data_IF_145953493259
#
_entry.id   IF_145953493259
#
_cell.length_a   1.000
_cell.length_b   1.000
_cell.length_c   1.000
_cell.angle_alpha   90.00
_cell.angle_beta   90.00
_cell.angle_gamma   90.00
#
_symmetry.space_group_name_H-M   'P 1'
#
loop_
_entity.id
_entity.type
_entity.pdbx_description
1 polymer ?
#
# COMPACT_ATOMS: atom_id res chain seq x y z
N UNK A 1 1.72 -0.37 17.30
CA UNK A 1 2.42 -1.72 17.85
C UNK A 1 4.16 -1.92 17.37
N UNK A 2 4.78 -0.66 16.55
CA UNK A 2 5.93 -0.64 16.08
C UNK A 2 7.33 -0.59 17.60
N UNK A 3 6.33 -0.18 18.45
CA UNK A 3 7.08 0.71 19.79
C UNK A 3 7.37 -1.04 20.56
N UNK A 4 5.91 -2.00 20.78
CA UNK A 4 6.19 -2.90 21.68
C UNK A 4 6.95 -3.93 20.34
N UNK A 5 6.85 -4.29 19.29
CA UNK A 5 7.69 -5.34 18.25
C UNK A 5 9.55 -4.34 18.67
N UNK A 6 10.31 -3.04 18.78
CA UNK A 6 11.11 -2.81 19.32
C UNK A 6 11.62 -3.31 20.65
N UNK A 7 10.54 -3.55 21.20
CA UNK A 7 11.07 -4.16 23.22
C UNK A 7 11.07 -5.72 22.81
N UNK A 8 10.31 -6.16 22.42
CA UNK A 8 10.83 -7.58 22.20
C UNK A 8 11.48 -7.65 21.58
N UNK A 9 12.14 -7.09 20.45
CA UNK A 9 13.26 -7.53 19.46
C UNK A 9 14.59 -7.54 20.35
N UNK A 10 14.56 -6.50 21.54
CA UNK A 10 15.71 -6.93 22.49
C UNK A 10 15.96 -7.52 23.54
N UNK A 11 14.55 -8.47 23.68
CA UNK A 11 14.76 -9.71 24.48
C UNK A 11 14.67 -10.68 23.57
N UNK A 12 13.98 -10.95 22.47
CA UNK A 12 13.66 -11.85 21.82
C UNK A 12 14.39 -12.52 20.20
N UNK A 13 15.08 -11.08 19.62
CA UNK A 13 15.89 -11.14 18.47
C UNK A 13 16.92 -12.07 18.99
N UNK A 14 17.67 -13.12 19.58
CA UNK A 14 18.10 -13.88 19.64
C UNK A 14 17.69 -15.44 19.06
N UNK A 15 16.29 -15.12 19.26
CA UNK A 15 15.80 -16.78 18.28
C UNK A 15 14.87 -16.53 17.10
N UNK A 16 15.59 -15.29 16.54
CA UNK A 16 15.23 -14.84 15.33
C UNK A 16 15.85 -16.12 14.68
N UNK A 17 15.01 -16.82 13.55
CA UNK A 17 15.47 -17.57 12.65
C UNK A 17 16.24 -16.84 11.50
N UNK A 18 17.05 -16.37 10.87
CA UNK A 18 17.71 -16.05 9.57
C UNK A 18 16.89 -16.84 8.44
N UNK A 19 16.76 -16.27 7.42
CA UNK A 19 16.67 -16.70 5.55
C UNK A 19 15.37 -17.56 6.19
N UNK A 20 14.29 -17.26 7.34
CA UNK A 20 13.09 -18.06 7.44
C UNK A 20 12.26 -18.54 6.05
N UNK A 21 11.93 -17.27 4.88
CA UNK A 21 11.59 -17.87 3.56
C UNK A 21 12.63 -19.19 3.09
N UNK A 22 14.05 -19.19 2.79
CA UNK A 22 14.43 -20.50 2.36
C UNK A 22 14.41 -21.63 3.19
N UNK A 23 13.54 -21.63 4.60
CA UNK A 23 13.70 -22.93 5.13
C UNK A 23 12.44 -23.14 4.98
N UNK A 24 10.97 -22.60 4.58
CA UNK A 24 9.97 -22.58 4.31
C UNK A 24 10.05 -23.52 3.41
N UNK A 25 10.83 -22.70 2.01
CA UNK A 25 10.23 -23.48 0.65
C UNK A 25 11.06 -24.69 0.50
N UNK A 26 12.67 -24.73 1.29
CA UNK A 26 13.38 -26.24 1.53
C UNK A 26 12.05 -27.05 1.80
N UNK A 27 11.31 -26.87 2.80
CA UNK A 27 10.44 -28.07 3.32
C UNK A 27 9.66 -28.59 1.81
N UNK A 28 8.87 -27.23 1.80
CA UNK A 28 7.84 -27.57 0.56
C UNK A 28 8.33 -28.31 -0.58
N UNK A 29 9.53 -27.91 -0.82
CA UNK A 29 10.37 -28.77 -1.65
C UNK A 29 10.69 -29.83 -1.40
N UNK A 30 11.20 -30.24 -0.14
CA UNK A 30 11.03 -31.88 0.51
C UNK A 30 9.98 -32.76 0.75
N UNK A 31 8.83 -32.15 0.64
CA UNK A 31 7.79 -32.45 0.86
C UNK A 31 6.76 -32.96 -0.48
N UNK A 32 7.46 -32.12 -1.52
CA UNK A 32 6.45 -32.24 -2.66
C UNK A 32 7.81 -33.16 -3.43
N UNK A 33 8.62 -33.50 -3.21
CA UNK A 33 9.49 -34.82 -3.39
C UNK A 33 9.37 -35.99 -2.81
N UNK A 34 8.85 -36.13 -1.80
CA UNK A 34 8.29 -37.30 -1.07
C UNK A 34 7.19 -37.37 -1.62
N UNK A 35 5.84 -36.86 -2.15
CA UNK A 35 5.21 -37.18 -2.68
C UNK A 35 5.26 -37.73 -4.35
N UNK A 36 6.10 -37.12 -4.93
CA UNK A 36 6.69 -37.45 -5.80
C UNK A 36 7.33 -38.96 -6.23
N UNK A 37 8.45 -39.25 -5.39
CA UNK A 37 9.44 -39.73 -5.69
C UNK A 37 8.95 -41.18 -4.87
N UNK A 38 8.31 -40.59 -3.21
CA UNK A 38 7.70 -41.76 -1.99
C UNK A 38 6.06 -42.43 -1.64
N UNK A 39 5.04 -41.57 -3.33
CA UNK A 39 3.90 -41.80 -2.87
C UNK A 39 3.36 -41.14 -1.76
N UNK A 40 4.23 -40.36 -0.86
CA UNK A 40 3.35 -39.75 0.20
C UNK A 40 2.55 -38.71 0.17
N UNK A 41 1.35 -39.52 0.79
CA UNK A 41 0.56 -38.19 1.09
C UNK A 41 0.31 -37.13 1.82
N UNK A 42 -0.24 -35.84 0.91
CA UNK A 42 0.31 -34.43 1.08
C UNK A 42 -0.67 -33.62 2.49
N UNK A 43 -2.24 -34.53 2.35
CA UNK A 43 -2.94 -34.32 3.12
C UNK A 43 -2.94 -34.57 4.60
N UNK A 44 -1.67 -35.48 4.81
CA UNK A 44 -0.91 -35.89 6.40
C UNK A 44 -0.35 -34.69 6.76
N UNK A 45 -0.12 -33.70 6.19
CA UNK A 45 0.83 -32.28 6.34
C UNK A 45 -0.18 -31.22 6.37
N UNK A 46 -1.40 -31.22 5.83
CA UNK A 46 -2.38 -30.37 6.10
C UNK A 46 -3.32 -30.30 7.25
N UNK A 47 -3.39 -28.43 7.49
CA UNK A 47 -3.77 -28.53 8.79
C UNK A 47 -5.41 -29.42 8.79
N UNK A 48 -5.86 -29.66 9.10
CA UNK A 48 -7.19 -29.83 9.67
C UNK A 48 -7.40 -30.25 11.28
N UNK A 49 -8.22 -29.50 11.57
CA UNK A 49 -8.89 -29.64 12.80
C UNK A 49 -9.03 -30.73 13.69
N UNK A 50 -9.92 -31.34 13.32
CA UNK A 50 -10.27 -32.55 13.77
C UNK A 50 -9.03 -33.67 13.76
N UNK A 51 -8.11 -33.50 13.22
CA UNK A 51 -6.95 -34.87 13.07
C UNK A 51 -6.22 -34.07 14.31
N UNK A 52 -5.89 -32.59 14.31
CA UNK A 52 -5.03 -32.20 15.14
C UNK A 52 -5.45 -32.33 16.71
N UNK A 53 -7.10 -32.39 16.94
CA UNK A 53 -7.97 -32.86 18.43
C UNK A 53 -7.88 -34.41 18.79
N UNK A 54 -7.48 -35.08 17.24
CA UNK A 54 -7.14 -36.98 17.34
C UNK A 54 -5.77 -37.06 17.83
N UNK A 55 -5.29 -36.02 17.99
CA UNK A 55 -3.67 -36.38 18.44
C UNK A 55 -2.49 -36.29 17.38
N UNK A 56 -2.89 -35.52 15.99
CA UNK A 56 -1.98 -35.54 14.48
C UNK A 56 -1.54 -34.11 15.45
N UNK A 57 -0.86 -33.74 16.26
CA UNK A 57 -0.50 -32.14 16.66
C UNK A 57 0.53 -31.37 15.47
N UNK A 58 1.34 -32.44 14.75
CA UNK A 58 2.19 -31.82 13.98
C UNK A 58 1.41 -31.19 13.43
N UNK A 59 0.60 -31.29 12.32
CA UNK A 59 0.04 -30.72 11.60
C UNK A 59 -0.17 -29.07 11.90
N UNK A 60 -0.02 -28.96 13.45
CA UNK A 60 -0.20 -27.72 13.06
C UNK A 60 1.47 -26.76 13.10
N UNK A 61 2.44 -27.37 12.88
CA UNK A 61 3.50 -26.82 12.31
C UNK A 61 3.81 -27.16 10.46
N UNK A 62 3.51 -28.84 9.94
CA UNK A 62 3.71 -28.93 8.89
C UNK A 62 2.81 -28.43 7.99
N UNK A 63 1.64 -27.65 7.82
CA UNK A 63 1.19 -27.14 7.15
C UNK A 63 1.64 -25.81 6.30
N UNK A 64 2.56 -25.60 7.11
CA UNK A 64 3.52 -24.38 6.31
C UNK A 64 4.29 -25.05 5.34
N UNK A 65 4.67 -26.31 5.41
CA UNK A 65 5.86 -27.27 4.25
C UNK A 65 4.87 -27.80 2.95
N UNK A 66 3.46 -27.46 3.01
CA UNK A 66 2.57 -27.73 1.94
C UNK A 66 3.09 -27.23 0.65
N UNK A 67 3.07 -27.96 -0.04
CA UNK A 67 3.49 -27.58 -1.21
C UNK A 67 2.35 -26.87 -2.51
N UNK A 68 2.37 -25.66 -2.79
CA UNK A 68 1.47 -25.42 -3.61
C UNK A 68 0.59 -26.57 -4.63
N UNK A 69 -0.65 -26.68 -4.93
CA UNK A 69 -0.89 -27.78 -5.66
C UNK A 69 -1.12 -26.97 -6.85
N UNK A 70 -0.61 -27.10 -7.80
CA UNK A 70 -0.45 -26.73 -9.20
C UNK A 70 0.66 -27.73 -9.98
N UNK A 71 0.40 -27.30 -11.28
CA UNK A 71 1.25 -27.99 -12.28
C UNK A 71 3.12 -27.61 -12.50
N UNK A 72 4.28 -28.81 -12.17
CA UNK A 72 5.51 -28.63 -11.37
C UNK A 72 6.38 -26.86 -11.64
N UNK A 73 6.01 -26.63 -13.19
CA UNK A 73 7.01 -25.08 -13.39
C UNK A 73 5.73 -24.43 -12.57
N UNK A 74 4.53 -24.31 -12.21
CA UNK A 74 4.32 -23.04 -11.86
C UNK A 74 4.41 -23.29 -10.05
N UNK A 75 4.68 -24.29 -9.43
CA UNK A 75 5.29 -24.65 -8.36
C UNK A 75 6.53 -23.94 -8.20
N UNK A 76 7.49 -24.52 -9.05
CA UNK A 76 9.21 -23.66 -9.14
C UNK A 76 8.80 -22.23 -9.21
N UNK A 77 7.79 -20.84 -9.99
CA UNK A 77 7.64 -20.12 -10.29
C UNK A 77 7.24 -19.67 -8.81
N UNK A 78 6.12 -20.29 -8.21
CA UNK A 78 5.78 -19.31 -6.34
C UNK A 78 6.31 -19.92 -5.81
N UNK A 79 7.84 -20.85 -5.99
CA UNK A 79 8.76 -20.88 -4.61
C UNK A 79 9.64 -19.69 -5.09
N UNK A 80 9.76 -19.24 -6.07
CA UNK A 80 10.75 -18.78 -6.59
C UNK A 80 10.46 -17.12 -5.95
N UNK A 81 9.02 -16.94 -6.21
CA UNK A 81 8.54 -15.91 -6.06
C UNK A 81 8.04 -15.71 -4.15
N UNK A 82 8.02 -16.65 -3.98
CA UNK A 82 7.93 -16.87 -2.11
C UNK A 82 9.54 -16.30 -1.89
N UNK A 83 10.12 -16.58 -2.34
CA UNK A 83 11.42 -16.68 -1.44
C UNK A 83 12.03 -15.17 -1.78
N UNK A 84 11.83 -14.49 -3.22
CA UNK A 84 12.50 -13.59 -3.16
C UNK A 84 11.37 -12.59 -2.35
N UNK A 85 9.97 -12.73 -2.66
CA UNK A 85 9.06 -11.26 -1.54
C UNK A 85 9.98 -12.24 0.12
N UNK A 86 10.05 -12.94 0.41
CA UNK A 86 9.94 -13.53 1.71
C UNK A 86 11.67 -12.52 2.02
N UNK A 87 12.53 -13.35 1.09
CA UNK A 87 13.78 -12.53 1.44
C UNK A 87 14.11 -10.84 1.43
N UNK A 88 13.03 -10.23 0.59
CA UNK A 88 13.44 -8.87 0.73
C UNK A 88 12.29 -8.19 1.87
N UNK A 89 11.09 -9.17 2.46
CA UNK A 89 10.59 -8.22 3.65
C UNK A 89 11.19 -8.61 4.88
N UNK A 90 12.08 -9.79 4.83
CA UNK A 90 13.33 -10.23 5.68
C UNK A 90 14.58 -8.82 5.68
N UNK A 91 15.31 -8.64 4.89
CA UNK A 91 15.94 -7.77 4.51
C UNK A 91 15.47 -6.24 4.96
N UNK A 92 14.12 -6.00 4.75
CA UNK A 92 13.73 -5.08 4.98
C UNK A 92 12.93 -4.37 6.28
N UNK A 93 12.99 -5.94 7.16
CA UNK A 93 12.56 -5.37 8.48
C UNK A 93 13.29 -6.02 9.85
N UNK A 94 14.28 -6.88 9.35
CA UNK A 94 15.12 -7.89 9.89
C UNK A 94 14.44 -9.20 10.33
N UNK A 95 15.08 -10.28 10.39
CA UNK A 95 14.68 -11.31 10.47
C UNK A 95 13.97 -11.63 11.56
N UNK A 96 14.13 -10.78 13.18
CA UNK A 96 12.66 -10.99 14.14
C UNK A 96 11.90 -10.27 13.47
N UNK A 97 11.42 -9.35 12.94
CA UNK A 97 9.97 -8.82 12.50
C UNK A 97 9.70 -9.48 11.43
N UNK A 98 10.23 -10.14 10.45
CA UNK A 98 9.71 -11.24 9.38
C UNK A 98 9.22 -12.72 10.36
N UNK A 99 10.04 -13.22 10.76
CA UNK A 99 9.57 -13.91 12.03
C UNK A 99 8.32 -14.14 12.80
N UNK A 100 8.33 -12.83 13.19
CA UNK A 100 6.58 -12.31 13.95
C UNK A 100 5.43 -12.22 13.10
N UNK A 101 5.80 -11.33 11.98
CA UNK A 101 4.74 -11.59 10.63
C UNK A 101 4.66 -13.00 10.06
N UNK A 102 5.53 -13.51 10.19
CA UNK A 102 5.06 -15.42 9.55
C UNK A 102 4.29 -16.13 10.70
N UNK A 103 4.74 -16.10 12.02
CA UNK A 103 4.64 -16.63 13.26
C UNK A 103 2.87 -16.18 13.88
N UNK A 104 2.57 -14.63 13.48
CA UNK A 104 1.09 -14.24 13.41
C UNK A 104 0.13 -15.03 12.62
N UNK A 105 0.78 -15.17 10.98
CA UNK A 105 -0.13 -15.22 10.15
C UNK A 105 -0.14 -16.88 10.29
N UNK A 106 0.81 -17.61 11.03
CA UNK A 106 0.63 -19.13 11.25
C UNK A 106 -0.60 -19.14 12.39
N UNK A 107 -0.53 -18.11 13.73
CA UNK A 107 -1.40 -18.48 14.60
C UNK A 107 -2.94 -17.94 14.63
N UNK A 108 -2.85 -17.34 13.55
CA UNK A 108 -4.56 -16.62 12.85
C UNK A 108 -4.88 -17.46 11.80
N UNK A 109 -4.52 -18.78 11.18
CA UNK A 109 -4.45 -19.77 9.85
C UNK A 109 -5.09 -20.49 10.99
N UNK A 110 -4.11 -20.88 12.25
CA UNK A 110 -4.06 -22.17 13.11
C UNK A 110 -5.31 -21.81 13.60
N UNK A 111 -5.88 -20.77 14.39
CA UNK A 111 -6.59 -20.61 14.85
C UNK A 111 -8.20 -20.16 14.34
N UNK A 112 -8.14 -19.84 13.45
CA UNK A 112 -9.46 -20.02 12.74
C UNK A 112 -9.86 -20.93 12.00
N UNK A 113 -8.50 -22.08 11.43
CA UNK A 113 -9.39 -22.90 10.59
C UNK A 113 -10.17 -23.97 11.88
N UNK A 114 -10.42 -23.72 13.33
CA UNK A 114 -10.94 -24.62 14.58
C UNK A 114 -12.43 -24.15 14.22
N UNK A 115 -12.73 -22.99 13.58
CA UNK A 115 -13.92 -22.79 13.11
C UNK A 115 -14.55 -23.33 12.25
N UNK A 116 -13.69 -24.07 11.81
CA UNK A 116 -14.06 -25.16 10.09
C UNK A 116 -13.24 -26.25 10.87
N UNK A 117 -14.13 -27.62 11.70
CA UNK A 117 -12.77 -28.41 11.72
C UNK A 117 -12.61 -29.38 11.18
N UNK A 118 -13.52 -29.59 10.20
CA UNK A 118 -13.70 -30.69 8.90
C UNK A 118 -12.95 -30.20 7.66
N UNK A 119 -12.67 -29.04 8.10
CA UNK A 119 -12.01 -28.58 6.18
C UNK A 119 -10.38 -28.66 6.30
N UNK A 120 -9.68 -28.84 5.13
CA UNK A 120 -8.46 -28.61 5.27
C UNK A 120 -8.25 -27.06 5.05
N UNK A 121 -7.41 -26.93 5.75
CA UNK A 121 -6.24 -25.24 5.63
C UNK A 121 -4.87 -25.21 5.12
N UNK A 122 -4.75 -24.80 4.30
CA UNK A 122 -3.28 -25.37 3.72
C UNK A 122 -2.68 -23.54 4.06
N UNK A 123 -1.33 -23.26 3.91
CA UNK A 123 -0.61 -22.29 3.33
C UNK A 123 -0.83 -21.45 2.69
N UNK A 124 -1.39 -20.68 1.42
CA UNK A 124 -1.85 -20.46 0.30
C UNK A 124 -2.26 -18.69 0.85
N UNK A 125 -2.82 -18.79 1.99
CA UNK A 125 -3.46 -17.34 2.17
C UNK A 125 -2.37 -16.96 3.33
N UNK A 126 -1.38 -17.52 3.98
CA UNK A 126 -0.22 -16.79 4.35
C UNK A 126 0.98 -16.35 3.22
N UNK A 127 1.27 -17.31 2.21
CA UNK A 127 1.44 -16.67 0.93
C UNK A 127 1.16 -15.35 0.41
N UNK A 128 -0.27 -15.13 0.36
CA UNK A 128 -0.92 -13.95 0.42
C UNK A 128 -0.96 -12.95 0.86
N UNK A 129 -0.99 -13.49 2.21
CA UNK A 129 -0.07 -11.94 2.89
C UNK A 129 1.02 -11.79 3.19
N UNK A 130 2.25 -12.76 2.69
CA UNK A 130 3.60 -12.12 2.67
C UNK A 130 3.44 -11.35 1.07
N UNK A 131 2.73 -11.77 -0.23
CA UNK A 131 2.47 -11.06 -1.37
C UNK A 131 2.14 -9.85 -1.29
N UNK A 132 0.91 -9.53 -0.43
CA UNK A 132 0.47 -7.98 -0.05
C UNK A 132 1.49 -6.90 0.48
N UNK A 133 2.09 -7.91 1.56
CA UNK A 133 3.41 -7.17 2.43
C UNK A 133 3.99 -6.58 1.63
N UNK A 134 4.55 -7.49 0.38
CA UNK A 134 5.71 -7.00 -0.01
C UNK A 134 5.19 -6.01 -1.20
N UNK A 135 3.92 -6.01 -1.67
CA UNK A 135 3.34 -4.98 -2.81
C UNK A 135 3.11 -3.78 -2.51
N UNK A 136 2.86 -3.63 -0.94
CA UNK A 136 2.61 -2.33 -0.33
C UNK A 136 3.96 -1.60 -0.52
N UNK A 137 4.93 -2.51 -0.06
CA UNK A 137 6.22 -1.78 0.27
C UNK A 137 7.01 -1.45 -1.43
N UNK A 138 6.68 -2.06 -2.28
CA UNK A 138 7.05 -1.89 -3.63
C UNK A 138 6.44 -1.87 -4.57
N UNK A 139 6.13 -1.31 -4.65
CA UNK A 139 4.32 -0.57 -5.36
C UNK A 139 4.17 -0.32 -6.72
N UNK A 140 5.91 -0.28 -7.50
CA UNK A 140 6.33 -0.08 -8.80
C UNK A 140 6.74 -1.21 -9.20
N UNK A 141 7.70 -2.05 -8.13
CA UNK A 141 8.43 -3.45 -8.40
C UNK A 141 7.38 -3.93 -10.05
N UNK A 142 8.17 -4.75 -10.84
CA UNK A 142 7.76 -4.89 -11.82
C UNK A 142 8.28 -6.83 -11.80
N UNK A 143 7.31 -7.40 -12.24
CA UNK A 143 7.12 -9.18 -12.32
C UNK A 143 7.41 -9.04 -13.40
N UNK A 144 8.24 -10.31 -14.09
CA UNK A 144 7.99 -10.53 -15.26
C UNK A 144 7.31 -12.06 -15.00
N UNK A 145 5.35 -11.87 -15.62
CA UNK A 145 4.95 -13.06 -15.78
C UNK A 145 5.09 -14.04 -16.88
N UNK A 146 5.71 -15.07 -16.41
CA UNK A 146 5.88 -16.06 -17.80
C UNK A 146 7.56 -15.48 -18.62
N UNK A 147 8.37 -14.97 -18.15
CA UNK A 147 9.73 -14.04 -18.37
C UNK A 147 9.37 -13.13 -19.80
N UNK A 148 7.61 -13.05 -20.13
CA UNK A 148 7.61 -12.40 -20.86
C UNK A 148 7.20 -11.41 -21.00
N UNK A 149 6.17 -11.16 -20.27
CA UNK A 149 4.84 -10.08 -19.57
C UNK A 149 5.60 -8.90 -18.42
N UNK A 150 6.39 -8.12 -18.47
CA UNK A 150 6.23 -6.93 -17.24
C UNK A 150 5.10 -6.86 -16.61
N UNK A 151 4.66 -6.72 -15.35
CA UNK A 151 3.96 -6.39 -15.03
C UNK A 151 4.11 -5.53 -13.60
N UNK A 152 3.48 -4.51 -13.36
CA UNK A 152 4.28 -3.54 -11.85
C UNK A 152 3.45 -4.61 -10.50
N UNK A 153 3.53 -4.80 -9.70
CA UNK A 153 2.73 -5.59 -8.62
C UNK A 153 1.77 -5.16 -7.85
N UNK A 154 1.66 -3.51 -7.89
CA UNK A 154 0.30 -3.21 -7.23
C UNK A 154 -1.05 -3.66 -8.45
N UNK A 155 -0.96 -4.15 -9.74
CA UNK A 155 -1.69 -4.46 -10.74
C UNK A 155 -2.43 -5.90 -9.89
N UNK A 156 -1.31 -6.55 -9.19
CA UNK A 156 -1.44 -8.01 -8.87
C UNK A 156 -2.09 -8.00 -7.78
N UNK A 157 -1.80 -6.54 -6.70
CA UNK A 157 -2.17 -7.16 -5.29
C UNK A 157 -3.88 -6.33 -5.33
N UNK A 158 -3.69 -5.26 -6.46
CA UNK A 158 -5.60 -4.64 -6.92
C UNK A 158 -6.06 -6.36 -6.87
N UNK A 159 -5.60 -6.89 -8.09
CA UNK A 159 -6.21 -8.93 -8.32
C UNK A 159 -6.40 -9.82 -6.88
N UNK A 160 -5.26 -9.59 -6.66
CA UNK A 160 -5.59 -10.35 -4.82
C UNK A 160 -6.67 -9.55 -4.30
N UNK A 161 -6.65 -8.44 -3.83
CA UNK A 161 -8.17 -7.49 -3.18
C UNK A 161 -9.59 -8.10 -3.54
N UNK A 162 -9.40 -8.21 -4.89
CA UNK A 162 -10.54 -8.49 -5.34
C UNK A 162 -10.74 -10.03 -5.54
N UNK A 163 -10.00 -10.71 -5.31
CA UNK A 163 -10.55 -12.52 -5.49
C UNK A 163 -10.48 -12.34 -4.17
N UNK A 164 -9.75 -11.75 -3.34
CA UNK A 164 -10.13 -11.93 -1.70
C UNK A 164 -11.92 -11.29 -1.61
N UNK A 165 -12.32 -10.27 -1.68
CA UNK A 165 -13.27 -9.51 -1.53
C UNK A 165 -14.44 -10.96 -2.82
N UNK A 166 -14.28 -11.33 -3.51
CA UNK A 166 -14.98 -12.48 -4.07
C UNK A 166 -15.03 -13.71 -3.40
N UNK A 167 -14.01 -14.06 -3.00
CA UNK A 167 -13.97 -15.28 -1.81
C UNK A 167 -14.93 -15.49 -0.79
N UNK A 168 -15.14 -13.61 -0.03
CA UNK A 168 -15.56 -13.42 1.21
C UNK A 168 -17.13 -13.85 0.45
N UNK A 169 -17.28 -13.19 -0.47
CA UNK A 169 -18.69 -12.97 -1.00
C UNK A 169 -19.98 -14.52 -1.13
N UNK A 170 -18.69 -14.93 -2.06
CA UNK A 170 -19.25 -16.44 -2.51
C UNK A 170 -18.61 -18.17 -2.10
N UNK A 171 -17.44 -17.49 -1.62
CA UNK A 171 -16.40 -18.82 -1.23
C UNK A 171 -16.80 -19.76 -0.35
N UNK A 172 -16.39 -20.94 0.12
CA UNK A 172 -17.36 -21.76 1.32
C UNK A 172 -16.09 -21.08 2.74
N UNK A 173 -16.72 -21.24 3.80
CA UNK A 173 -17.06 -20.86 5.13
C UNK A 173 -14.95 -21.36 5.37
N UNK A 174 -14.10 -22.08 5.05
CA UNK A 174 -13.28 -22.05 5.05
C UNK A 174 -12.33 -21.34 4.16
N UNK A 175 -12.42 -20.95 3.26
CA UNK A 175 -11.59 -20.04 2.55
C UNK A 175 -12.13 -18.68 3.12
N UNK A 176 -12.93 -18.11 3.28
CA UNK A 176 -13.67 -17.10 4.29
C UNK A 176 -12.56 -16.80 5.20
N UNK A 177 -12.51 -18.13 6.34
CA UNK A 177 -11.39 -17.70 7.05
C UNK A 177 -9.89 -17.79 6.98
N UNK A 178 -9.69 -18.24 6.10
CA UNK A 178 -8.18 -17.71 5.68
C UNK A 178 -7.50 -16.44 4.76
N UNK A 179 -9.25 -16.03 3.96
CA UNK A 179 -8.81 -14.51 3.92
C UNK A 179 -9.00 -13.40 4.90
N UNK A 180 -9.93 -13.94 6.42
CA UNK A 180 -9.70 -12.87 7.32
C UNK A 180 -8.79 -12.97 8.22
N UNK A 181 -7.62 -14.71 7.93
CA UNK A 181 -6.64 -14.29 8.86
C UNK A 181 -5.06 -13.50 7.46
N UNK A 182 -5.38 -14.02 6.34
CA UNK A 182 -4.27 -13.37 5.72
C UNK A 182 -4.42 -11.49 5.54
N UNK A 183 -5.48 -11.16 5.80
CA UNK A 183 -5.68 -9.48 5.39
C UNK A 183 -5.64 -9.19 6.96
N UNK A 184 -6.05 -9.91 8.19
CA UNK A 184 -5.91 -9.78 9.90
C UNK A 184 -4.46 -9.34 10.35
N UNK A 185 -3.65 -10.55 9.46
CA UNK A 185 -1.55 -10.92 9.71
C UNK A 185 -1.66 -9.57 8.58
N UNK A 186 -1.73 -9.08 7.45
CA UNK A 186 -1.52 -7.76 6.79
C UNK A 186 -1.96 -6.79 7.64
N UNK A 187 -3.14 -6.60 8.08
CA UNK A 187 -3.36 -5.27 8.55
C UNK A 187 -2.66 -5.16 9.83
N UNK A 188 -2.51 -6.39 10.78
CA UNK A 188 -1.58 -6.21 11.80
C UNK A 188 -0.73 -5.02 11.98
N UNK A 189 0.22 -4.96 10.94
CA UNK A 189 1.74 -4.77 10.81
C UNK A 189 1.39 -3.35 9.89
N UNK A 190 0.39 -3.22 8.90
CA UNK A 190 0.25 -1.80 7.96
C UNK A 190 -0.67 -1.00 8.37
N UNK A 191 -1.66 -1.45 9.51
CA UNK A 191 -2.88 -0.80 9.42
C UNK A 191 -2.51 0.82 10.36
N UNK A 192 -1.44 0.87 10.92
CA UNK A 192 -1.14 2.38 11.19
C UNK A 192 0.25 3.02 10.38
N UNK A 193 0.52 2.23 9.43
CA UNK A 193 0.98 3.47 8.36
C UNK A 193 0.30 3.97 7.63
N UNK A 194 -1.06 2.86 7.09
CA UNK A 194 -2.36 2.87 5.88
C UNK A 194 -3.39 3.85 6.72
N UNK A 195 -3.33 4.18 7.87
CA UNK A 195 -4.43 5.21 8.99
C UNK A 195 -3.03 6.65 8.40
N UNK A 196 -2.30 6.73 9.06
CA UNK A 196 -1.08 7.82 8.81
C UNK A 196 -0.99 7.99 7.43
N UNK A 197 -1.23 7.77 6.34
CA UNK A 197 -0.89 7.70 4.80
C UNK A 197 -2.40 8.68 4.57
N UNK A 198 -3.64 8.16 4.68
CA UNK A 198 -4.57 8.48 4.62
C UNK A 198 -4.99 9.59 5.46
N UNK A 199 -4.30 9.77 6.42
CA UNK A 199 -4.58 11.17 7.53
C UNK A 199 -3.84 12.06 6.92
N UNK A 200 -2.39 12.04 6.48
CA UNK A 200 -1.35 12.88 6.12
C UNK A 200 -1.97 13.57 4.64
N UNK A 201 -2.27 12.33 3.94
CA UNK A 201 -2.71 12.64 2.35
C UNK A 201 -4.38 13.49 2.33
N UNK A 202 -5.09 13.36 3.22
CA UNK A 202 -6.52 14.53 3.38
C UNK A 202 -5.76 15.93 3.93
N UNK A 203 -4.93 16.04 4.78
CA UNK A 203 -4.02 17.27 5.47
C UNK A 203 -3.92 17.84 4.20
N UNK A 204 -3.08 17.37 3.28
CA UNK A 204 -2.48 17.76 2.00
C UNK A 204 -3.17 18.58 1.18
N UNK A 205 -4.46 17.66 0.86
CA UNK A 205 -5.53 18.12 0.00
C UNK A 205 -6.46 19.09 0.70
N UNK A 206 -6.67 19.46 1.83
CA UNK A 206 -7.40 20.15 2.60
C UNK A 206 -6.17 21.90 2.72
N UNK A 207 -4.99 21.85 2.97
CA UNK A 207 -4.20 22.52 2.81
C UNK A 207 -3.86 23.15 1.17
N UNK A 208 -3.85 21.96 0.40
CA UNK A 208 -3.81 22.66 -1.10
C UNK A 208 -5.30 23.42 -1.60
N UNK A 209 -6.67 22.86 -1.26
CA UNK A 209 -7.83 23.86 -1.70
C UNK A 209 -7.72 25.16 -0.82
N UNK A 210 -6.96 24.89 0.88
CA UNK A 210 -7.44 26.17 0.83
C UNK A 210 -6.34 27.22 0.28
N UNK A 211 -4.90 26.54 -0.35
CA UNK A 211 -4.31 27.22 -0.99
C UNK A 211 -4.82 28.03 -2.54
N UNK A 212 -5.65 27.10 -2.88
CA UNK A 212 -5.98 27.73 -4.10
C UNK A 212 -7.38 28.31 -3.91
N UNK A 213 -8.37 28.55 -2.70
CA UNK A 213 -9.20 29.10 -2.66
C UNK A 213 -8.66 30.32 -2.43
N UNK A 214 -7.72 30.28 -1.39
CA UNK A 214 -7.01 31.82 -0.85
C UNK A 214 -6.39 32.54 -2.34
N UNK A 215 -5.74 31.97 -3.27
CA UNK A 215 -5.64 32.46 -4.46
C UNK A 215 -6.35 33.29 -5.57
N UNK A 216 -7.97 32.03 -5.32
CA UNK A 216 -9.29 32.54 -6.14
C UNK A 216 -9.67 33.99 -5.37
N UNK A 217 -9.42 34.23 -4.01
CA UNK A 217 -9.54 35.34 -3.36
C UNK A 217 -8.49 36.71 -3.69
N UNK A 218 -7.87 36.45 -3.77
CA UNK A 218 -6.22 37.11 -3.97
C UNK A 218 -6.73 37.72 -5.27
N UNK A 219 -7.69 36.99 -6.53
CA UNK A 219 -8.22 37.28 -7.58
C UNK A 219 -8.40 39.14 -7.87
N UNK A 220 -8.32 39.93 -6.88
CA UNK A 220 -8.45 41.25 -7.03
C UNK A 220 -6.98 41.76 -8.14
N UNK A 221 -7.47 42.39 -9.59
CA UNK A 221 -6.88 42.81 -10.48
C UNK A 221 -5.82 43.98 -10.03
N UNK A 222 -4.52 43.46 -9.94
CA UNK A 222 -3.71 44.14 -9.71
C UNK A 222 -3.51 45.67 -10.63
N UNK A 223 -4.36 45.35 -11.66
CA UNK A 223 -3.68 46.74 -12.84
C UNK A 223 -4.95 46.81 -13.24
N UNK A 224 -6.03 47.86 -13.13
CA UNK A 224 -7.23 48.39 -13.91
C UNK A 224 -6.98 49.48 -14.30
N UNK A 225 -7.20 49.93 -15.31
CA UNK A 225 -7.48 50.60 -16.63
C UNK A 225 -8.64 51.85 -16.03
N UNK A 226 -8.22 53.20 -15.41
CA UNK A 226 -9.18 53.83 -15.25
C UNK A 226 -10.51 54.35 -15.70
N UNK A 227 -9.83 54.50 -17.23
CA UNK A 227 -10.54 55.19 -18.05
C UNK A 227 -11.53 53.98 -18.91
N UNK A 228 -10.84 52.52 -19.39
CA UNK A 228 -12.06 52.07 -19.91
C UNK A 228 -12.17 50.34 -19.01
N UNK A 229 -11.87 50.41 -17.47
CA UNK A 229 -12.48 49.35 -16.80
C UNK A 229 -11.10 48.33 -16.96
N UNK A 230 -10.14 47.86 -18.57
CA UNK A 230 -9.66 46.65 -18.45
C UNK A 230 -9.17 46.45 -17.38
N UNK A 231 -8.65 45.30 -17.20
CA UNK A 231 -7.53 44.53 -16.08
C UNK A 231 -6.69 43.13 -16.48
N UNK A 232 -5.89 43.22 -15.86
CA UNK A 232 -4.76 41.83 -15.83
C UNK A 232 -5.20 41.09 -15.85
N UNK A 233 -6.39 40.73 -15.39
CA UNK A 233 -7.05 39.60 -15.55
C UNK A 233 -8.22 39.13 -16.65
N UNK A 234 -8.84 40.85 -17.53
CA UNK A 234 -9.31 40.25 -18.44
C UNK A 234 -8.35 40.13 -19.67
N UNK A 235 -7.46 41.01 -19.64
CA UNK A 235 -6.08 41.20 -20.92
C UNK A 235 -4.86 40.70 -20.54
N UNK A 236 -4.85 39.66 -20.24
CA UNK A 236 -3.40 38.94 -19.57
C UNK A 236 -2.20 40.00 -20.22
N UNK A 237 -2.46 39.70 -21.79
CA UNK A 237 -0.84 40.47 -22.08
C UNK A 237 -1.39 41.98 -22.84
N UNK A 238 -1.96 42.30 -21.97
CA UNK A 238 -1.77 43.79 -22.04
C UNK A 238 -0.83 44.71 -21.23
N UNK A 239 -0.07 45.49 -21.53
CA UNK A 239 0.83 46.19 -20.80
C UNK A 239 0.22 47.42 -20.18
N UNK A 240 0.13 47.24 -19.26
CA UNK A 240 -0.56 48.20 -17.91
C UNK A 240 0.86 48.77 -17.10
N UNK A 241 0.45 50.92 -17.43
CA UNK A 241 0.92 51.63 -16.68
C UNK A 241 0.46 52.82 -16.01
N UNK A 242 1.41 53.16 -14.86
CA UNK A 242 1.18 53.87 -13.81
C UNK A 242 1.79 55.43 -14.90
N UNK A 243 0.48 56.51 -14.90
CA UNK A 243 1.26 57.84 -15.18
C UNK A 243 1.56 58.53 -14.09
N UNK A 244 3.20 59.21 -14.71
CA UNK A 244 3.65 59.83 -13.67
C UNK A 244 3.19 60.98 -13.51
N UNK A 245 2.77 61.92 -14.46
CA UNK A 245 1.45 62.90 -14.16
C UNK A 245 0.41 63.11 -13.22
N UNK A 246 0.04 62.22 -12.52
CA UNK A 246 -1.67 62.09 -12.55
C UNK A 246 -1.18 62.17 -10.69
N UNK A 247 -1.92 62.46 -9.69
CA UNK A 247 -1.87 62.54 -8.79
C UNK A 247 -2.69 60.99 -8.01
N UNK A 248 -1.85 60.15 -7.36
CA UNK A 248 -1.67 58.61 -7.00
C UNK A 248 -1.24 57.88 -8.12
N UNK A 249 -1.08 56.38 -7.96
CA UNK A 249 -1.13 55.36 -8.70
C UNK A 249 -2.36 55.25 -9.81
N UNK A 250 -2.43 56.19 -10.46
CA UNK A 250 -3.79 55.78 -11.74
C UNK A 250 -2.54 54.81 -12.76
N UNK A 251 -3.01 53.77 -13.27
CA UNK A 251 -3.07 52.60 -13.91
C UNK A 251 -3.64 53.30 -15.25
N UNK A 252 -3.31 52.63 -16.25
CA UNK A 252 -3.92 52.76 -17.57
C UNK A 252 -3.54 51.94 -18.37
N UNK A 253 -3.89 51.47 -19.41
CA UNK A 253 -3.37 50.53 -21.17
C UNK A 253 -2.98 51.21 -21.80
N UNK A 254 -2.28 50.74 -22.45
CA UNK A 254 -1.55 51.60 -23.64
C UNK A 254 -2.39 52.46 -24.50
N UNK A 255 -3.49 52.36 -24.73
CA UNK A 255 -4.46 52.82 -25.46
C UNK A 255 -4.65 54.15 -24.79
N UNK A 256 -5.01 54.43 -23.41
CA UNK A 256 -5.40 55.00 -22.47
C UNK A 256 -4.38 55.99 -21.78
N UNK A 257 -2.94 55.29 -21.80
CA UNK A 257 -2.01 56.12 -21.35
C UNK A 257 -1.16 57.29 -21.67
N UNK A 258 -1.46 57.43 -22.83
CA UNK A 258 -0.63 59.03 -23.55
C UNK A 258 -2.24 60.01 -23.94
N UNK A 259 -3.45 58.93 -23.92
CA UNK A 259 -4.95 60.12 -23.57
C UNK A 259 -5.46 59.95 -23.35
N UNK A 260 -5.58 60.76 -21.83
CA UNK A 260 -6.06 60.84 -20.64
C UNK A 260 -6.18 61.96 -20.63
N UNK A 261 -7.30 62.99 -19.50
CA UNK A 261 -6.99 63.78 -18.60
C UNK A 261 -6.14 63.57 -17.06
N UNK A 262 -5.13 64.27 -16.95
CA UNK A 262 -4.37 63.92 -16.06
C UNK A 262 -5.20 64.49 -14.71
N UNK A 263 -5.35 63.70 -13.45
CA UNK A 263 -5.84 63.92 -12.34
C UNK A 263 -5.31 64.53 -11.35
N UNK A 264 -5.37 65.51 -11.18
CA UNK A 264 -4.01 66.86 -10.26
C UNK A 264 -4.54 66.90 -8.71
N UNK A 265 -3.81 66.90 -7.94
CA UNK A 265 -3.93 66.73 -6.38
C UNK A 265 -4.53 68.29 -6.26
N UNK A 266 -5.94 68.48 -5.69
CA UNK A 266 -6.63 69.43 -5.42
C UNK A 266 -6.20 69.87 -4.37
N UNK A 267 -5.41 70.87 -4.28
CA UNK A 267 -4.44 71.94 -3.51
C UNK A 267 -5.49 72.00 -1.91
N UNK A 268 -6.53 71.99 -2.07
CA UNK A 268 -7.84 72.59 -1.02
C UNK A 268 -7.78 71.32 0.20
N UNK A 269 -6.99 70.23 0.39
CA UNK A 269 -7.06 69.47 1.52
C UNK A 269 -6.04 69.93 2.40
N UNK A 270 -5.29 70.78 2.41
CA UNK A 270 -4.66 71.05 3.68
C UNK A 270 -5.19 72.09 4.54
N UNK A 271 -6.30 72.32 4.98
CA UNK A 271 -6.81 72.95 6.50
C UNK A 271 -7.19 72.35 7.59
#
# INVERSE_FOLDING_TARGET
MMSLLTKLERHLGRFAIPNLALFLVAGQVLFWGLALMAGFNLERIALQPVAVLSGEVWRLATFLLLPPNAHPVFIAFAWYLFYLMGSALEHYWGPFRFNVFIGLGWLLTAALAFLSPDAYSSNVFLGGSIFLAFAYLNPDFVIMIFFILPVKIKWLALLQWAGYAFVLAVGPWSARLGVIAATGNFLAFFAGDIVRQIRTGRRRMAHQATVFAARADDAEPRHRCRVCGKTDLTDPQMDFRYCSKCAGNQCYCPEHLFNHEHVLVDEEAKH
#
